data_IF_596744883724
#
_entry.id   IF_596744883724
#
_cell.length_a   1.000
_cell.length_b   1.000
_cell.length_c   1.000
_cell.angle_alpha   90.00
_cell.angle_beta   90.00
_cell.angle_gamma   90.00
#
_symmetry.space_group_name_H-M   'P 1'
#
loop_
_entity.id
_entity.type
_entity.pdbx_description
1 polymer ?
#
# COMPACT_ATOMS: atom_id res chain seq x y z
N UNK A 1 -16.38 5.34 -20.88
CA UNK A 1 -16.16 6.03 -20.03
C UNK A 1 -16.12 5.67 -18.23
N UNK A 2 -15.27 5.06 -17.77
CA UNK A 2 -15.63 4.37 -16.45
C UNK A 2 -15.75 4.83 -15.21
N UNK A 3 -16.52 5.29 -14.81
CA UNK A 3 -16.91 6.36 -13.65
C UNK A 3 -16.14 5.89 -12.35
N UNK A 4 -14.59 6.55 -11.92
CA UNK A 4 -14.11 6.92 -10.47
C UNK A 4 -15.05 6.72 -9.61
N UNK A 5 -15.52 5.11 -8.51
CA UNK A 5 -15.93 5.44 -7.20
C UNK A 5 -15.29 5.65 -6.56
N UNK A 6 -15.89 6.64 -5.44
CA UNK A 6 -14.93 6.96 -4.29
C UNK A 6 -14.40 5.61 -3.30
N UNK A 7 -13.08 5.65 -3.66
CA UNK A 7 -11.86 4.70 -3.15
C UNK A 7 -11.32 3.56 -4.22
N UNK A 8 -11.31 3.85 -5.17
CA UNK A 8 -10.40 2.72 -6.03
C UNK A 8 -9.09 2.85 -5.92
N UNK A 9 -8.53 1.52 -5.58
CA UNK A 9 -7.79 1.33 -5.09
C UNK A 9 -6.30 0.65 -6.41
N UNK A 10 -5.68 0.96 -6.59
CA UNK A 10 -4.52 0.24 -7.43
C UNK A 10 -3.69 -0.49 -6.13
N UNK A 11 -3.05 -1.73 -6.93
CA UNK A 11 -2.85 -2.68 -5.79
C UNK A 11 -0.98 -3.69 -6.69
N UNK A 12 -0.53 -4.05 -6.27
CA UNK A 12 1.36 -4.24 -6.88
C UNK A 12 1.13 -5.89 -7.11
N UNK A 13 -0.19 -6.46 -6.87
CA UNK A 13 0.23 -7.91 -7.47
C UNK A 13 -1.21 -8.59 -6.76
N UNK A 14 -1.38 -9.98 -7.00
CA UNK A 14 -2.18 -11.14 -6.64
C UNK A 14 -2.03 -11.87 -5.78
N UNK A 15 -0.86 -11.80 -5.57
CA UNK A 15 -0.22 -12.78 -4.61
C UNK A 15 0.03 -14.09 -5.39
N UNK A 16 -0.17 -14.52 -6.89
CA UNK A 16 -0.29 -15.42 -7.13
C UNK A 16 1.28 -15.80 -7.94
N UNK A 17 1.92 -14.70 -8.01
CA UNK A 17 2.89 -14.49 -8.62
C UNK A 17 4.13 -15.22 -8.31
N UNK A 18 5.82 -15.25 -8.73
CA UNK A 18 6.31 -15.58 -8.16
C UNK A 18 7.30 -14.31 -7.54
N UNK A 19 7.03 -13.00 -8.40
CA UNK A 19 7.41 -11.74 -7.76
C UNK A 19 6.28 -11.03 -7.38
N UNK A 20 6.37 -10.72 -6.30
CA UNK A 20 4.70 -9.70 -5.97
C UNK A 20 5.23 -8.23 -5.68
N UNK A 21 4.95 -7.82 -4.31
CA UNK A 21 5.03 -6.67 -3.97
C UNK A 21 6.66 -5.79 -4.10
N UNK A 22 7.28 -5.70 -4.45
CA UNK A 22 8.45 -4.58 -3.91
C UNK A 22 8.61 -3.29 -4.12
N UNK A 23 9.64 -2.92 -3.00
CA UNK A 23 9.50 -1.57 -2.72
C UNK A 23 9.92 0.00 -4.23
N UNK A 24 10.82 -1.32 -5.01
CA UNK A 24 10.80 0.03 -6.42
C UNK A 24 9.40 -0.26 -7.37
N UNK A 25 8.54 -1.29 -7.12
CA UNK A 25 7.07 -1.13 -7.98
C UNK A 25 5.96 -0.19 -6.84
N UNK A 26 6.00 -0.14 -5.48
CA UNK A 26 5.47 0.71 -4.76
C UNK A 26 5.66 2.05 -4.94
N UNK A 27 7.02 2.87 -5.37
CA UNK A 27 7.38 3.95 -5.12
C UNK A 27 7.32 4.38 -6.46
N UNK A 28 7.12 3.96 -7.53
CA UNK A 28 6.45 3.63 -9.09
C UNK A 28 5.18 3.99 -8.42
N UNK A 29 4.30 3.35 -8.04
CA UNK A 29 2.90 3.36 -8.02
C UNK A 29 2.43 4.46 -7.66
N UNK A 30 3.02 5.01 -6.55
CA UNK A 30 2.82 6.12 -5.74
C UNK A 30 3.40 7.17 -6.67
N UNK A 31 4.39 7.28 -6.98
CA UNK A 31 4.53 8.44 -7.81
C UNK A 31 3.57 8.72 -8.53
N UNK A 32 3.08 7.69 -9.88
CA UNK A 32 1.79 7.98 -10.77
C UNK A 32 0.45 8.55 -9.55
N UNK A 33 0.19 7.77 -8.60
CA UNK A 33 -0.76 7.92 -7.65
C UNK A 33 -0.77 9.48 -7.53
N UNK A 34 1.03 9.92 -6.97
CA UNK A 34 0.85 11.91 -6.73
C UNK A 34 0.37 12.56 -7.57
N UNK A 35 0.96 11.88 -9.30
CA UNK A 35 0.86 13.22 -10.38
C UNK A 35 -0.99 12.79 -10.72
N UNK A 36 -1.60 11.85 -10.61
CA UNK A 36 -2.98 11.28 -11.26
C UNK A 36 -3.55 12.34 -10.11
N UNK A 37 -3.27 12.59 -8.87
CA UNK A 37 -4.05 13.55 -7.84
C UNK A 37 -3.67 15.42 -8.14
N UNK A 38 -2.19 15.13 -8.88
CA UNK A 38 -2.09 16.75 -8.89
C UNK A 38 -2.67 17.11 -10.10
N UNK A 39 -3.26 16.32 -11.21
CA UNK A 39 -3.78 16.85 -12.13
C UNK A 39 -5.87 16.92 -12.06
N UNK A 40 -6.10 16.09 -11.00
CA UNK A 40 -7.72 15.50 -10.89
C UNK A 40 -7.76 15.74 -9.83
N UNK A 41 -7.06 16.43 -8.84
CA UNK A 41 -7.96 16.59 -7.22
C UNK A 41 -8.89 15.26 -6.86
N UNK A 42 -8.57 13.64 -7.07
CA UNK A 42 -8.48 12.65 -6.82
C UNK A 42 -8.15 11.79 -5.89
N UNK A 43 -8.64 11.73 -5.34
CA UNK A 43 -7.38 10.77 -4.31
C UNK A 43 -7.33 9.08 -5.00
N UNK A 44 -6.59 8.14 -5.06
CA UNK A 44 -6.99 7.11 -5.25
C UNK A 44 -5.95 6.17 -4.27
N UNK A 45 -6.41 5.20 -4.10
CA UNK A 45 -5.81 3.92 -2.68
C UNK A 45 -4.42 3.28 -3.13
N UNK A 46 -3.92 3.31 -2.58
CA UNK A 46 -1.95 2.25 -2.73
C UNK A 46 -2.86 1.20 -1.55
N UNK A 47 -2.65 -0.16 -2.43
CA UNK A 47 -2.56 -1.63 -1.52
C UNK A 47 -0.65 -2.28 -2.15
N UNK A 48 -0.04 -2.34 -1.10
CA UNK A 48 0.96 -3.23 -1.25
C UNK A 48 0.00 -4.61 -0.63
N UNK A 49 0.73 -5.49 -1.58
CA UNK A 49 0.38 -6.77 -1.77
C UNK A 49 0.86 -8.12 -2.33
N UNK A 50 1.34 -9.07 -1.49
CA UNK A 50 1.67 -10.19 -1.78
C UNK A 50 2.69 -10.45 -1.23
N UNK A 51 3.30 -11.74 -0.71
CA UNK A 51 4.61 -11.56 0.11
C UNK A 51 5.16 -10.90 1.28
N UNK A 52 4.35 -9.93 1.92
CA UNK A 52 4.51 -9.26 2.88
C UNK A 52 4.08 -10.32 3.98
N UNK A 53 5.17 -10.53 5.04
CA UNK A 53 5.45 -10.67 6.25
C UNK A 53 6.15 -10.59 7.22
N UNK A 54 6.75 -9.71 7.48
CA UNK A 54 7.10 -8.86 8.62
C UNK A 54 6.51 -7.58 8.99
N UNK A 55 6.30 -6.96 10.04
CA UNK A 55 6.41 -5.60 10.44
C UNK A 55 7.38 -4.97 9.82
N UNK A 56 8.78 -5.19 9.83
CA UNK A 56 9.43 -4.30 9.15
C UNK A 56 9.14 -4.10 7.60
N UNK A 57 9.23 -5.40 7.15
CA UNK A 57 8.76 -4.74 5.60
C UNK A 57 7.52 -4.28 5.72
N UNK A 58 6.59 -4.26 6.22
CA UNK A 58 5.08 -3.02 6.33
C UNK A 58 5.20 -1.76 6.91
N UNK A 59 6.55 -1.43 7.65
CA UNK A 59 6.92 -0.46 7.88
C UNK A 59 7.42 0.35 7.25
N UNK A 60 8.41 -0.59 6.18
CA UNK A 60 8.92 0.11 4.64
C UNK A 60 7.57 0.88 4.22
N UNK A 61 6.98 -0.36 3.72
CA UNK A 61 5.41 0.44 2.73
C UNK A 61 5.09 1.47 3.15
N UNK A 62 4.61 1.13 4.42
CA UNK A 62 3.95 3.15 5.31
C UNK A 62 4.79 3.82 5.07
N UNK A 63 6.15 3.84 5.26
CA UNK A 63 7.20 4.78 5.06
C UNK A 63 6.97 5.73 3.31
N UNK A 64 7.37 4.57 2.70
CA UNK A 64 7.34 5.17 1.05
C UNK A 64 6.11 5.73 0.66
N UNK A 65 4.57 5.25 1.07
CA UNK A 65 3.45 5.88 0.90
C UNK A 65 3.66 7.56 1.83
N UNK A 66 3.70 7.19 3.21
CA UNK A 66 3.97 8.59 3.79
C UNK A 66 5.30 9.84 3.25
N UNK A 67 6.19 9.74 2.77
CA UNK A 67 6.89 10.29 2.16
C UNK A 67 6.55 10.65 0.71
N UNK A 68 5.97 9.89 0.20
CA UNK A 68 5.55 10.01 -1.30
C UNK A 68 4.17 10.46 -1.52
N UNK A 69 3.08 10.46 -0.68
CA UNK A 69 1.69 11.11 -0.84
C UNK A 69 1.12 11.63 0.23
N UNK A 70 2.19 11.51 1.04
CA UNK A 70 1.62 12.58 2.96
C UNK A 70 0.87 11.37 3.54
N UNK A 71 1.06 11.93 4.80
CA UNK A 71 0.50 11.67 5.99
C UNK A 71 -1.13 10.90 5.48
N UNK A 72 -2.24 12.24 4.89
CA UNK A 72 -3.19 12.20 4.70
C UNK A 72 -3.72 10.89 3.67
N UNK A 73 -2.62 9.49 3.55
CA UNK A 73 -2.70 8.70 2.68
C UNK A 73 -2.59 7.68 3.77
N UNK A 74 -2.36 7.69 4.80
CA UNK A 74 -2.29 6.35 6.26
C UNK A 74 -3.82 6.76 6.31
N UNK A 75 -4.51 6.47 6.31
CA UNK A 75 -5.89 6.40 6.08
C UNK A 75 -6.41 4.59 5.35
N UNK A 76 -7.02 4.18 6.58
CA UNK A 76 -7.84 2.63 5.79
C UNK A 76 -8.19 2.78 4.60
N UNK A 77 -9.17 3.67 4.00
CA UNK A 77 -9.89 4.42 2.71
C UNK A 77 -8.01 4.30 1.32
N UNK A 78 -7.73 5.11 2.12
CA UNK A 78 -6.38 5.21 0.63
C UNK A 78 -5.07 4.45 1.08
N UNK A 79 -4.89 3.68 1.98
CA UNK A 79 -3.49 2.81 2.41
C UNK A 79 -3.67 1.36 2.62
N UNK A 80 -3.42 0.31 2.12
CA UNK A 80 -3.69 -1.01 2.71
C UNK A 80 -2.72 -1.68 2.77
N UNK A 81 -2.07 -2.96 3.07
CA UNK A 81 -1.12 -3.79 3.12
C UNK A 81 -2.27 -5.23 3.26
N UNK A 82 -1.63 -5.93 1.77
CA UNK A 82 -2.76 -7.43 1.84
C UNK A 82 -1.71 -7.99 1.73
N UNK A 83 -2.02 -9.02 3.16
CA UNK A 83 -1.18 -10.07 3.99
C UNK A 83 -1.67 -10.85 4.42
N UNK A 84 -1.39 -12.10 4.48
CA UNK A 84 -2.13 -13.01 5.09
C UNK A 84 -1.73 -13.58 6.81
N UNK A 85 0.25 -13.88 6.37
CA UNK A 85 0.53 -14.29 8.17
C UNK A 85 1.14 -12.84 8.51
N UNK A 86 1.47 -11.51 8.01
CA UNK A 86 1.83 -10.52 8.71
C UNK A 86 1.16 -10.03 10.04
N UNK A 87 -0.10 -10.20 10.37
CA UNK A 87 -0.56 -10.10 11.77
C UNK A 87 0.24 -11.22 12.61
N UNK A 88 0.40 -12.37 12.55
CA UNK A 88 1.05 -13.04 13.49
C UNK A 88 2.59 -12.09 13.91
N UNK A 89 2.87 -11.24 12.86
CA UNK A 89 4.84 -10.87 13.30
C UNK A 89 4.26 -10.16 14.11
N UNK A 90 3.21 -9.35 14.01
CA UNK A 90 2.77 -7.64 14.34
C UNK A 90 2.68 -7.86 15.96
N UNK A 91 1.87 -9.16 16.10
CA UNK A 91 1.42 -9.82 17.54
C UNK A 91 2.40 -9.95 18.03
N UNK A 92 3.63 -10.63 17.63
CA UNK A 92 4.64 -11.15 18.30
C UNK A 92 5.78 -10.03 18.89
N UNK A 93 5.35 -9.18 18.16
CA UNK A 93 6.25 -7.65 17.77
C UNK A 93 5.59 -7.09 19.55
N UNK A 94 4.54 -6.97 19.12
CA UNK A 94 4.27 -5.95 20.21
C UNK A 94 3.56 -6.67 21.58
N UNK A 95 4.34 -7.93 21.76
CA UNK A 95 4.71 -8.77 22.97
C UNK A 95 3.00 -9.31 23.59
N UNK A 96 2.19 -9.23 22.78
CA UNK A 96 0.81 -9.92 22.97
C UNK A 96 0.75 -11.38 22.46
N UNK A 97 0.15 -12.13 23.47
CA UNK A 97 -0.02 -13.18 22.84
C UNK A 97 -1.27 -13.75 23.44
#
# INVERSE_FOLDING_TARGET
>A
MRRLLSSDFIKTSTGKEKVNATYEAACVMCHAIKKFYSFTGKKVGFKAAGGIRSTREALAYQAIVEEILGTDWLEPKLFRIGASSLLDDIVKELGKR
#
